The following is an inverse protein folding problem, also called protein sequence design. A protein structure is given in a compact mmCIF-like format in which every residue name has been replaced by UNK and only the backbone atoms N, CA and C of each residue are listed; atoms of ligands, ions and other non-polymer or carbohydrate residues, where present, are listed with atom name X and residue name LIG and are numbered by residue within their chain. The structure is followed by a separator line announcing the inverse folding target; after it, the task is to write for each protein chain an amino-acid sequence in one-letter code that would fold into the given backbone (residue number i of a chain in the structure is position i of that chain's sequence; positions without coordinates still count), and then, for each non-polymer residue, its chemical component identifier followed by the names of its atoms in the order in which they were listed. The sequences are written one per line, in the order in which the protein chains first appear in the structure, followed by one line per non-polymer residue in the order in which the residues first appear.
data_IF_656746557738
#
_entry.id   IF_656746557738
#
_cell.length_a   1.000
_cell.length_b   1.000
_cell.length_c   1.000
_cell.angle_alpha   90.00
_cell.angle_beta   90.00
_cell.angle_gamma   90.00
#
_symmetry.space_group_name_H-M   'P 1'
#
loop_
_entity.id
_entity.type
_entity.pdbx_description
1 polymer ?
#
# COMPACT_ATOMS: atom_id res chain seq x y z
N UNK A 1 6.33 -31.23 48.46
CA UNK A 1 7.20 -32.29 48.08
C UNK A 1 7.34 -31.61 46.50
N UNK A 2 8.36 -31.27 46.06
CA UNK A 2 8.95 -30.76 44.73
C UNK A 2 9.49 -32.11 44.05
N UNK A 3 9.05 -32.24 42.55
CA UNK A 3 9.68 -33.26 41.55
C UNK A 3 10.93 -32.16 40.97
N UNK A 4 11.83 -33.20 41.37
CA UNK A 4 13.10 -32.37 40.39
C UNK A 4 13.15 -31.86 39.17
N UNK A 5 13.61 -30.79 38.39
CA UNK A 5 13.66 -30.49 37.07
C UNK A 5 14.58 -30.84 36.26
N UNK A 6 14.53 -31.95 35.91
CA UNK A 6 15.63 -32.70 35.08
C UNK A 6 16.54 -31.53 34.42
N UNK A 7 17.85 -31.78 34.35
CA UNK A 7 18.84 -31.38 34.05
C UNK A 7 18.97 -31.93 32.27
N UNK A 8 19.13 -30.77 31.41
CA UNK A 8 18.90 -31.05 29.77
C UNK A 8 20.39 -31.60 29.37
N UNK A 9 20.97 -32.97 29.13
CA UNK A 9 21.98 -33.40 28.67
C UNK A 9 22.74 -32.51 27.69
N UNK A 10 24.29 -32.56 28.20
CA UNK A 10 25.24 -31.59 26.88
C UNK A 10 24.26 -32.27 25.35
N UNK A 11 23.78 -31.59 24.54
CA UNK A 11 24.00 -31.83 23.35
C UNK A 11 22.63 -31.89 23.06
N UNK A 12 21.07 -31.31 23.34
CA UNK A 12 19.70 -31.04 23.01
C UNK A 12 20.38 -29.59 22.89
N UNK A 13 19.33 -29.33 21.11
CA UNK A 13 19.25 -28.26 20.86
C UNK A 13 17.63 -27.78 21.34
N UNK A 14 17.87 -26.81 22.07
CA UNK A 14 16.72 -26.00 21.82
C UNK A 14 15.63 -25.71 20.90
N UNK A 15 14.53 -26.60 20.99
CA UNK A 15 13.49 -26.41 20.16
C UNK A 15 12.33 -27.32 20.63
N UNK A 16 10.78 -26.53 20.41
CA UNK A 16 9.87 -27.12 21.27
C UNK A 16 9.37 -28.46 20.35
N UNK A 17 9.83 -29.54 20.48
CA UNK A 17 8.78 -31.12 20.50
C UNK A 17 7.15 -30.67 19.56
N UNK A 18 6.92 -31.19 18.76
CA UNK A 18 5.50 -31.02 18.33
C UNK A 18 5.04 -32.77 18.96
N UNK A 19 3.15 -32.33 19.66
CA UNK A 19 3.13 -33.21 20.43
C UNK A 19 2.62 -34.97 19.78
N UNK A 20 3.52 -34.99 18.20
CA UNK A 20 3.87 -36.29 17.80
C UNK A 20 5.21 -37.48 18.01
N UNK A 21 6.05 -35.94 18.74
CA UNK A 21 7.26 -36.66 18.59
C UNK A 21 8.68 -36.27 17.42
N UNK A 22 7.98 -36.16 16.41
CA UNK A 22 9.02 -35.74 15.04
C UNK A 22 9.52 -34.47 15.22
N UNK A 23 10.94 -34.37 15.02
CA UNK A 23 11.63 -33.19 14.67
C UNK A 23 10.85 -32.40 13.95
N UNK A 24 10.44 -31.16 14.35
CA UNK A 24 10.10 -30.28 13.15
C UNK A 24 11.84 -29.29 12.39
N UNK A 25 11.93 -30.14 11.15
CA UNK A 25 12.76 -30.03 9.97
C UNK A 25 11.32 -29.03 9.52
N UNK A 26 11.31 -27.76 9.96
CA UNK A 26 10.12 -27.05 9.15
C UNK A 26 11.33 -25.44 9.09
N UNK A 27 12.73 -25.53 7.97
CA UNK A 27 13.60 -24.46 8.23
C UNK A 27 12.22 -23.87 7.54
N UNK A 28 11.91 -22.74 8.04
CA UNK A 28 10.67 -21.82 7.38
C UNK A 28 11.01 -21.57 6.01
N UNK A 29 9.94 -22.15 5.28
CA UNK A 29 10.57 -21.97 3.43
C UNK A 29 9.54 -20.43 3.90
N UNK A 30 10.60 -19.62 3.04
CA UNK A 30 10.30 -18.35 2.70
C UNK A 30 9.14 -18.49 1.74
N UNK A 31 7.91 -17.69 2.77
CA UNK A 31 6.70 -18.23 1.20
C UNK A 31 7.08 -17.41 0.02
N UNK A 32 7.64 -17.61 -0.87
CA UNK A 32 7.53 -16.73 -2.44
C UNK A 32 6.32 -16.18 -2.12
N UNK A 33 6.21 -14.82 -3.03
CA UNK A 33 5.13 -14.02 -3.11
C UNK A 33 3.85 -14.75 -3.80
N UNK A 34 2.63 -14.28 -3.53
CA UNK A 34 2.30 -15.46 -4.33
C UNK A 34 1.84 -14.97 -5.53
N UNK A 35 0.98 -15.64 -6.47
CA UNK A 35 1.32 -15.75 -7.89
C UNK A 35 0.47 -14.51 -8.54
N UNK A 36 0.02 -13.34 -7.87
CA UNK A 36 -1.16 -12.30 -8.05
C UNK A 36 -0.15 -11.25 -7.93
N UNK A 37 0.68 -11.30 -6.51
CA UNK A 37 1.79 -10.20 -6.38
C UNK A 37 2.67 -10.33 -7.48
N UNK A 38 3.33 -11.64 -7.87
CA UNK A 38 4.18 -11.51 -9.20
C UNK A 38 3.46 -11.23 -10.55
N UNK A 39 2.75 -11.20 -10.99
CA UNK A 39 1.71 -11.19 -12.41
C UNK A 39 1.33 -9.16 -12.07
N UNK A 40 1.48 -8.58 -10.85
CA UNK A 40 1.41 -7.53 -10.63
C UNK A 40 2.81 -6.73 -10.66
N UNK A 41 3.86 -7.29 -10.17
CA UNK A 41 5.24 -6.82 -10.58
C UNK A 41 5.33 -6.57 -11.87
N UNK A 42 5.41 -7.82 -12.72
CA UNK A 42 5.42 -7.77 -13.79
C UNK A 42 4.69 -6.65 -14.93
N UNK A 43 3.30 -5.93 -14.16
CA UNK A 43 2.81 -5.41 -14.61
C UNK A 43 3.43 -4.03 -14.68
N UNK A 44 3.54 -3.61 -12.93
CA UNK A 44 4.64 -2.33 -13.20
C UNK A 44 5.98 -2.22 -13.47
N UNK A 45 6.75 -3.68 -14.37
CA UNK A 45 7.76 -3.97 -14.49
C UNK A 45 9.20 -3.47 -12.98
N UNK A 46 8.40 -4.08 -11.82
CA UNK A 46 9.04 -3.98 -10.68
C UNK A 46 9.90 -5.39 -10.77
N UNK A 47 11.26 -5.12 -9.80
CA UNK A 47 12.09 -6.74 -10.04
C UNK A 47 11.75 -7.25 -9.16
N UNK A 48 11.65 -9.08 -9.76
CA UNK A 48 11.16 -9.54 -9.21
C UNK A 48 11.87 -10.20 -7.80
N UNK A 49 13.11 -9.81 -7.30
CA UNK A 49 14.01 -10.64 -6.47
C UNK A 49 13.95 -9.54 -5.22
N UNK A 50 13.17 -8.49 -4.71
CA UNK A 50 13.64 -7.35 -3.69
C UNK A 50 12.83 -7.35 -2.70
N UNK A 51 12.34 -8.40 -2.29
CA UNK A 51 11.81 -8.68 -1.15
C UNK A 51 12.95 -8.61 0.52
N UNK A 52 13.21 -7.67 0.83
CA UNK A 52 13.45 -7.68 1.96
C UNK A 52 14.90 -7.09 2.42
N UNK A 53 15.84 -5.86 1.77
CA UNK A 53 16.69 -5.59 2.15
C UNK A 53 16.08 -3.54 2.28
N UNK A 54 16.41 -3.61 3.57
CA UNK A 54 15.76 -2.17 4.29
C UNK A 54 16.73 -1.10 3.75
N UNK A 55 17.70 -1.25 3.03
CA UNK A 55 18.76 -0.65 2.69
C UNK A 55 18.71 0.67 1.95
N UNK A 56 19.42 1.68 1.72
CA UNK A 56 19.01 2.76 0.67
C UNK A 56 19.70 2.25 -0.51
N UNK A 57 20.50 1.20 -0.93
CA UNK A 57 21.00 1.33 -2.36
C UNK A 57 19.86 0.58 -3.10
N UNK A 58 18.96 -0.42 -2.47
CA UNK A 58 17.89 -1.16 -2.85
C UNK A 58 16.94 -0.02 -3.53
N UNK A 59 16.54 1.17 -2.51
CA UNK A 59 15.84 2.17 -2.27
C UNK A 59 15.94 3.02 -3.97
N UNK A 60 17.29 3.28 -3.67
CA UNK A 60 18.17 3.74 -4.95
C UNK A 60 18.39 3.02 -6.80
N UNK A 61 18.33 2.05 -6.66
CA UNK A 61 17.95 0.98 -7.67
C UNK A 61 16.61 1.10 -8.44
N UNK A 62 15.47 0.89 -7.45
CA UNK A 62 14.26 0.96 -7.42
C UNK A 62 13.70 2.64 -7.86
N UNK A 63 14.54 3.68 -8.15
CA UNK A 63 14.19 4.74 -8.59
C UNK A 63 12.94 5.34 -7.17
N UNK A 64 13.00 4.95 -6.61
CA UNK A 64 12.00 5.32 -5.28
C UNK A 64 10.63 4.84 -5.45
N UNK A 65 10.28 3.31 -6.53
CA UNK A 65 9.41 2.23 -6.23
C UNK A 65 9.44 1.49 -5.34
N UNK A 66 8.69 1.07 -4.50
CA UNK A 66 8.61 0.11 -3.47
C UNK A 66 7.33 -0.59 -3.72
N UNK A 67 7.64 -1.84 -3.30
CA UNK A 67 6.56 -3.18 -3.52
C UNK A 67 5.21 -2.73 -3.54
N UNK A 68 4.84 -2.04 -1.95
CA UNK A 68 3.66 -2.07 -1.39
C UNK A 68 2.93 -0.84 -2.71
N UNK A 69 3.61 -0.03 -3.54
CA UNK A 69 3.34 0.91 -4.30
C UNK A 69 2.72 0.35 -5.61
N UNK A 70 2.06 -1.36 -5.31
CA UNK A 70 1.54 -1.67 -6.20
C UNK A 70 0.05 -2.33 -5.94
N UNK A 71 0.10 -2.35 -4.16
CA UNK A 71 -0.97 -3.00 -3.47
C UNK A 71 -2.76 -1.84 -3.03
N UNK A 72 -2.02 -0.46 -3.78
CA UNK A 72 -2.92 0.81 -3.74
C UNK A 72 -3.16 1.43 -5.14
N UNK A 73 -4.37 2.13 -5.60
CA UNK A 73 -4.16 2.43 -6.58
C UNK A 73 -3.63 3.60 -6.97
N UNK A 74 -2.82 4.57 -5.89
CA UNK A 74 -2.16 5.57 -6.10
C UNK A 74 -0.66 5.15 -6.60
N UNK A 75 -0.33 4.15 -5.74
CA UNK A 75 0.85 3.17 -5.86
C UNK A 75 0.62 3.06 -6.93
N UNK A 76 -0.32 2.48 -7.92
CA UNK A 76 -0.10 2.24 -9.39
C UNK A 76 -0.17 3.34 -10.22
N UNK A 77 -1.02 4.35 -9.71
CA UNK A 77 -0.55 5.40 -10.59
C UNK A 77 0.79 6.32 -10.56
N UNK A 78 1.26 5.99 -9.17
CA UNK A 78 3.00 6.43 -9.30
C UNK A 78 3.93 5.57 -9.92
N UNK A 79 3.45 4.26 -9.85
CA UNK A 79 4.51 2.98 -10.54
C UNK A 79 4.29 3.48 -12.04
N UNK A 80 3.09 3.63 -12.87
CA UNK A 80 2.95 4.52 -14.09
C UNK A 80 3.58 5.47 -14.62
N UNK A 81 3.62 6.12 -13.68
CA UNK A 81 4.32 7.40 -14.08
C UNK A 81 2.99 8.67 -14.66
N UNK A 82 2.15 8.17 -13.53
CA UNK A 82 0.88 8.98 -13.93
C UNK A 82 0.83 10.26 -12.93
N UNK A 83 1.43 10.65 -11.53
CA UNK A 83 1.19 11.37 -10.32
C UNK A 83 2.37 12.46 -10.97
N UNK A 84 3.00 12.47 -12.33
CA UNK A 84 4.16 13.73 -12.74
C UNK A 84 5.36 12.82 -12.62
N UNK A 85 6.50 13.53 -12.52
CA UNK A 85 7.82 13.80 -12.22
C UNK A 85 8.89 13.81 -10.93
N UNK A 86 9.62 12.99 -10.63
CA UNK A 86 10.51 13.44 -9.77
C UNK A 86 10.20 13.74 -8.11
N UNK A 87 9.95 14.60 -7.59
CA UNK A 87 9.96 15.12 -6.14
C UNK A 87 8.32 15.53 -6.06
N UNK A 88 7.90 15.95 -7.33
CA UNK A 88 6.11 15.92 -7.09
C UNK A 88 5.63 14.81 -7.34
N UNK A 89 5.65 13.80 -8.04
CA UNK A 89 4.92 12.73 -7.69
C UNK A 89 5.04 12.00 -6.98
N UNK A 90 5.99 12.13 -5.50
CA UNK A 90 6.63 11.63 -4.62
C UNK A 90 5.86 12.26 -3.14
N UNK A 91 5.44 13.89 -3.21
CA UNK A 91 4.88 14.69 -2.46
C UNK A 91 3.28 14.25 -2.99
N UNK A 92 2.92 13.87 -4.41
CA UNK A 92 1.63 13.59 -4.30
C UNK A 92 0.98 12.02 -3.60
N UNK A 93 2.09 11.15 -3.97
CA UNK A 93 2.00 10.22 -3.41
C UNK A 93 2.20 9.93 -1.77
N UNK A 94 2.86 10.86 -1.00
CA UNK A 94 2.60 10.71 0.08
C UNK A 94 1.83 11.62 0.73
N UNK A 95 1.32 12.56 0.47
CA UNK A 95 0.06 13.43 0.71
C UNK A 95 -1.30 12.53 0.75
N UNK A 96 -1.36 11.72 -0.48
CA UNK A 96 -2.64 10.91 -1.10
C UNK A 96 -2.46 9.33 0.19
N UNK A 97 -1.34 9.12 0.26
CA UNK A 97 -1.37 7.95 1.68
C UNK A 97 -1.59 8.55 3.17
N UNK A 98 -0.74 10.01 3.10
CA UNK A 98 -1.33 10.03 4.79
C UNK A 98 -2.48 10.66 4.88
N UNK A 99 -3.54 11.21 3.39
CA UNK A 99 -4.94 11.41 3.69
C UNK A 99 -5.68 10.24 3.63
N UNK A 100 -5.58 9.20 3.34
CA UNK A 100 -6.26 7.72 3.19
C UNK A 100 -6.19 6.99 4.65
N UNK A 101 -4.74 6.76 5.14
CA UNK A 101 -4.61 6.69 6.24
C UNK A 101 -5.20 7.09 7.84
N UNK A 102 -5.28 8.50 7.30
CA UNK A 102 -6.14 9.43 8.38
C UNK A 102 -7.54 8.92 7.78
N UNK A 103 -8.39 9.10 6.78
CA UNK A 103 -9.21 8.56 6.87
C UNK A 103 -9.87 7.29 7.07
N UNK A 104 -9.11 6.20 7.06
CA UNK A 104 -9.53 4.71 7.85
C UNK A 104 -9.60 4.72 8.57
N UNK A 105 -8.46 5.45 9.31
CA UNK A 105 -8.22 5.49 10.72
C UNK A 105 -9.68 5.80 11.70
N UNK A 106 -10.35 7.02 11.06
CA UNK A 106 -11.21 7.36 11.77
C UNK A 106 -12.64 6.72 11.52
N UNK A 107 -12.41 5.16 10.43
CA UNK A 107 -13.53 4.20 10.61
C UNK A 107 -12.72 3.32 11.85
N UNK A 108 -11.35 3.44 12.23
CA UNK A 108 -10.58 2.16 13.02
C UNK A 108 -10.34 0.89 12.43
N UNK A 109 -9.70 1.55 11.23
CA UNK A 109 -9.04 0.54 9.95
C UNK A 109 -7.68 1.16 9.80
N UNK A 110 -6.60 0.55 9.96
CA UNK A 110 -5.56 0.40 8.90
C UNK A 110 -6.07 0.77 7.51
N UNK A 111 -5.33 1.62 6.48
CA UNK A 111 -5.63 1.72 5.49
C UNK A 111 -5.59 0.52 4.76
N UNK A 112 -6.45 0.19 3.90
CA UNK A 112 -6.95 -1.31 3.13
C UNK A 112 -5.93 -1.62 1.63
N UNK A 113 -4.88 -1.96 1.70
CA UNK A 113 -4.01 -2.27 0.36
C UNK A 113 -4.50 -4.32 0.21
N UNK A 114 -5.14 -4.56 0.63
CA UNK A 114 -6.13 -6.17 0.08
C UNK A 114 -6.92 -6.61 1.14
N UNK A 115 -8.03 -7.16 0.42
CA UNK A 115 -9.34 -7.70 1.39
C UNK A 115 -8.54 -8.19 2.61
N UNK A 116 -7.33 -9.32 2.49
CA UNK A 116 -7.49 -9.77 3.82
C UNK A 116 -6.62 -8.77 4.71
N UNK A 117 -6.57 -7.22 4.46
CA UNK A 117 -6.23 -6.66 5.34
C UNK A 117 -7.50 -6.02 5.96
N UNK A 118 -8.85 -6.32 6.03
CA UNK A 118 -9.96 -5.48 6.42
C UNK A 118 -9.93 -6.10 8.01
N UNK A 119 -9.62 -6.82 8.03
CA UNK A 119 -9.37 -7.83 9.92
C UNK A 119 -9.02 -6.21 10.60
N UNK A 120 -9.65 -5.97 11.69
CA UNK A 120 -9.06 -4.91 12.55
C UNK A 120 -7.94 -5.52 12.85
N UNK A 121 -6.85 -4.46 13.23
CA UNK A 121 -6.18 -5.07 13.62
C UNK A 121 -5.95 -4.36 15.50
N UNK A 122 -5.58 -5.17 15.93
CA UNK A 122 -5.48 -5.20 17.75
C UNK A 122 -4.85 -3.86 17.84
N UNK A 123 -5.40 -2.23 18.29
CA UNK A 123 -4.86 -1.35 18.56
C UNK A 123 -3.75 -1.19 19.67
N UNK A 124 -2.60 -1.17 18.99
CA UNK A 124 -0.92 -1.51 19.70
C UNK A 124 -0.59 0.28 20.20
N UNK A 125 -1.27 1.17 19.97
CA UNK A 125 -0.69 2.89 20.27
C UNK A 125 -1.94 3.48 21.33
N UNK A 126 -1.49 3.91 23.29
CA UNK A 126 -2.02 4.29 23.78
C UNK A 126 -2.79 5.67 22.82
N UNK A 127 -3.76 6.01 22.98
CA UNK A 127 -5.17 7.07 22.93
C UNK A 127 -4.08 8.32 23.10
N UNK A 128 -4.01 9.65 22.36
CA UNK A 128 -3.87 10.84 22.94
C UNK A 128 -4.95 11.49 21.81
N UNK A 129 -5.87 12.53 22.82
CA UNK A 129 -7.20 12.71 22.78
C UNK A 129 -6.67 13.94 21.38
N UNK A 130 -5.63 14.33 21.94
CA UNK A 130 -5.26 15.81 21.56
C UNK A 130 -4.52 15.48 20.26
N UNK A 131 -3.46 14.83 20.22
CA UNK A 131 -3.33 14.27 18.78
C UNK A 131 -4.56 13.88 17.43
N UNK A 132 -5.04 12.93 18.32
CA UNK A 132 -6.30 12.19 17.42
C UNK A 132 -7.23 13.69 16.99
N UNK A 133 -7.35 14.68 17.65
CA UNK A 133 -8.33 15.50 17.29
C UNK A 133 -7.56 16.80 16.24
N UNK A 134 -5.78 16.72 16.81
CA UNK A 134 -5.50 17.94 15.41
C UNK A 134 -5.43 16.86 13.97
N UNK A 135 -5.41 15.77 13.92
CA UNK A 135 -5.71 14.90 13.03
C UNK A 135 -6.81 15.09 12.13
N UNK A 136 -8.02 14.59 12.98
CA UNK A 136 -9.32 14.75 12.07
C UNK A 136 -9.85 15.96 11.64
N UNK A 137 -8.80 17.03 12.41
CA UNK A 137 -8.84 18.84 11.73
C UNK A 137 -8.12 18.79 10.66
N UNK A 138 -6.88 18.06 10.40
CA UNK A 138 -6.24 17.99 9.24
C UNK A 138 -6.98 17.52 8.21
N UNK A 139 -7.39 16.04 8.67
CA UNK A 139 -8.38 15.12 7.69
C UNK A 139 -9.74 16.11 7.02
N UNK A 140 -10.15 16.87 8.26
CA UNK A 140 -11.76 17.64 7.79
C UNK A 140 -11.15 18.42 7.06
N UNK A 141 -10.28 19.39 7.26
CA UNK A 141 -9.65 20.52 6.22
C UNK A 141 -9.57 20.18 4.65
N UNK A 142 -8.66 18.77 4.68
CA UNK A 142 -7.92 18.19 3.20
C UNK A 142 -9.31 18.40 2.58
N UNK A 143 -9.98 17.38 3.17
CA UNK A 143 -11.23 16.63 2.25
C UNK A 143 -12.44 17.59 1.96
N UNK A 144 -12.33 18.97 3.01
CA UNK A 144 -13.19 20.22 2.60
C UNK A 144 -12.43 20.96 1.32
N UNK A 145 -11.37 21.55 1.15
CA UNK A 145 -10.57 21.44 -0.07
C UNK A 145 -10.95 20.94 -1.01
N UNK A 146 -10.85 19.61 -1.05
CA UNK A 146 -11.31 18.99 -2.31
C UNK A 146 -12.63 18.85 -2.46
N UNK A 147 -13.32 19.15 -1.67
CA UNK A 147 -14.71 18.71 -1.95
C UNK A 147 -15.25 20.33 -2.64
N UNK A 148 -14.39 21.53 -2.38
CA UNK A 148 -14.46 23.24 -3.15
C UNK A 148 -14.30 22.93 -4.33
N UNK A 149 -13.42 21.56 -4.44
CA UNK A 149 -12.39 21.82 -6.29
C UNK A 149 -13.67 21.30 -6.82
N UNK A 150 -14.82 20.91 -6.38
CA UNK A 150 -16.16 20.47 -7.02
C UNK A 150 -16.13 18.80 -7.05
N UNK A 151 -17.27 18.56 -7.19
CA UNK A 151 -17.79 17.11 -7.40
C UNK A 151 -17.50 16.19 -8.00
N UNK A 152 -16.52 16.26 -9.19
CA UNK A 152 -16.19 15.76 -10.49
C UNK A 152 -14.56 15.58 -9.72
N UNK A 153 -13.70 16.29 -9.59
CA UNK A 153 -12.56 16.20 -8.55
C UNK A 153 -12.50 15.59 -7.55
N UNK A 154 -13.33 16.03 -6.50
CA UNK A 154 -13.77 14.80 -5.19
C UNK A 154 -14.14 13.43 -5.26
N UNK A 155 -14.73 13.28 -6.51
CA UNK A 155 -15.17 11.42 -6.64
C UNK A 155 -13.80 11.23 -7.77
N UNK A 156 -13.13 11.81 -8.58
CA UNK A 156 -12.11 10.81 -9.11
C UNK A 156 -10.70 10.74 -7.97
N UNK A 157 -10.26 11.86 -6.92
CA UNK A 157 -9.80 11.79 -5.83
C UNK A 157 -10.05 10.45 -4.99
N UNK A 158 -11.14 10.36 -4.20
CA UNK A 158 -12.00 9.15 -3.79
C UNK A 158 -11.63 8.16 -4.60
N UNK A 159 -11.70 8.03 -5.42
CA UNK A 159 -11.43 6.73 -6.63
C UNK A 159 -10.13 6.22 -6.16
N UNK A 160 -8.82 7.37 -6.50
CA UNK A 160 -7.97 7.03 -6.28
C UNK A 160 -7.18 6.70 -5.49
N UNK A 161 -7.61 7.35 -4.35
CA UNK A 161 -7.00 7.36 -2.76
C UNK A 161 -7.74 6.94 -1.32
N UNK A 162 -8.97 7.16 -1.83
CA UNK A 162 -9.78 6.58 -0.43
C UNK A 162 -10.65 5.04 -0.88
N UNK A 163 -10.97 5.18 -2.06
CA UNK A 163 -11.55 3.85 -2.37
C UNK A 163 -10.70 2.76 -2.32
N UNK A 164 -11.19 1.32 -1.82
CA UNK A 164 -10.76 0.52 -1.70
C UNK A 164 -9.83 -0.40 -3.10
N UNK A 165 -9.28 0.02 -3.44
CA UNK A 165 -8.45 -1.43 -5.15
C UNK A 165 -7.58 -1.98 -4.39
N UNK A 166 -7.88 -3.10 -4.15
CA UNK A 166 -6.65 -4.42 -3.72
C UNK A 166 -5.95 -4.67 -4.87
N UNK A 167 -6.93 -5.04 -5.64
CA UNK A 167 -6.54 -6.12 -6.98
C UNK A 167 -6.70 -5.24 -8.40
N UNK A 168 -7.64 -4.39 -8.60
CA UNK A 168 -7.35 -3.74 -9.73
C UNK A 168 -7.42 -2.32 -9.15
N UNK A 169 -7.12 -0.92 -9.98
CA UNK A 169 -7.30 -0.27 -9.85
C UNK A 169 -8.95 0.86 -10.05
N UNK A 170 -9.12 2.21 -10.16
CA UNK A 170 -11.01 2.46 -10.95
C UNK A 170 -10.56 2.45 -11.82
N UNK A 171 -11.23 1.78 -13.08
CA UNK A 171 -11.38 1.52 -14.18
C UNK A 171 -10.56 2.51 -15.20
N UNK A 172 -10.99 3.86 -15.17
CA UNK A 172 -9.82 4.76 -15.65
C UNK A 172 -8.89 4.73 -15.60
N UNK A 173 -7.94 4.53 -14.31
CA UNK A 173 -6.56 4.18 -14.28
C UNK A 173 -5.79 2.85 -14.84
N UNK A 174 -6.94 2.01 -14.72
CA UNK A 174 -6.73 0.69 -15.35
C UNK A 174 -6.78 0.42 -16.84
N UNK A 175 -7.54 1.64 -17.64
CA UNK A 175 -8.27 1.48 -19.17
C UNK A 175 -6.71 2.53 -19.26
N UNK A 176 -6.14 3.84 -18.87
CA UNK A 176 -4.89 4.42 -18.95
C UNK A 176 -3.51 3.60 -19.14
N UNK A 177 -3.32 2.89 -18.17
CA UNK A 177 -2.04 2.02 -18.16
C UNK A 177 -2.05 0.81 -19.02
N UNK A 178 -3.40 0.11 -19.47
CA UNK A 178 -3.64 -0.41 -20.51
C UNK A 178 -2.99 -0.07 -21.98
N UNK A 179 -3.48 1.00 -22.21
CA UNK A 179 -3.44 1.71 -23.49
C UNK A 179 -2.16 2.10 -23.51
N UNK A 180 -1.39 2.56 -22.57
CA UNK A 180 0.17 3.11 -22.45
C UNK A 180 1.41 1.80 -22.44
N UNK A 181 0.45 0.78 -22.36
CA UNK A 181 1.19 -1.09 -22.63
C UNK A 181 0.79 -1.54 -23.81
N UNK A 182 0.10 -1.19 -24.50
CA UNK A 182 -0.10 -1.71 -26.11
C UNK A 182 1.07 -2.28 -26.75
N UNK A 183 0.96 -2.78 -27.63
CA UNK A 183 1.60 -2.73 -28.74
C UNK A 183 1.38 -3.06 -29.72
N UNK A 184 1.33 -2.09 -30.48
CA UNK A 184 1.67 -0.34 -30.97
C UNK A 184 0.68 0.26 -29.00
N UNK A 185 1.16 1.04 -29.14
CA UNK A 185 0.71 2.38 -27.65
C UNK A 185 -0.35 2.60 -28.29
N UNK A 186 -1.69 2.53 -27.78
CA UNK A 186 -2.99 3.03 -27.94
C UNK A 186 -3.05 4.50 -27.79
N UNK A 187 -3.97 5.50 -27.70
CA UNK A 187 -4.18 6.44 -26.79
C UNK A 187 -4.98 6.75 -25.57
N UNK A 188 -4.99 6.43 -24.81
CA UNK A 188 -6.15 6.08 -23.73
C UNK A 188 -7.32 6.97 -23.93
N UNK A 189 -8.51 6.43 -23.66
CA UNK A 189 -9.61 6.86 -23.50
C UNK A 189 -10.01 8.41 -22.68
N UNK A 190 -10.34 9.75 -23.52
CA UNK A 190 -10.37 10.72 -23.20
C UNK A 190 -11.14 11.40 -21.70
N UNK A 191 -12.11 9.95 -21.78
CA UNK A 191 -12.74 10.28 -20.42
C UNK A 191 -12.10 9.87 -18.74
N UNK A 192 -10.92 8.74 -19.78
CA UNK A 192 -10.39 8.56 -18.59
C UNK A 192 -8.85 9.77 -18.41
N UNK A 193 -8.70 9.83 -18.95
CA UNK A 193 -7.65 11.16 -19.05
C UNK A 193 -8.21 12.50 -17.99
N UNK A 194 -9.35 12.76 -18.36
CA UNK A 194 -10.20 13.60 -17.72
C UNK A 194 -10.31 13.39 -15.91
N UNK A 195 -10.71 11.62 -15.87
CA UNK A 195 -10.60 11.88 -14.92
C UNK A 195 -9.13 11.54 -13.86
N UNK A 196 -8.35 11.23 -14.25
CA UNK A 196 -6.66 11.29 -13.75
C UNK A 196 -6.55 12.69 -13.84
N UNK A 197 -6.95 13.54 -14.77
CA UNK A 197 -6.71 15.22 -14.51
C UNK A 197 -7.47 15.70 -13.34
N UNK A 198 -8.68 15.32 -12.64
CA UNK A 198 -9.14 15.73 -11.81
C UNK A 198 -8.67 15.03 -10.48
N UNK A 199 -7.97 13.70 -10.68
CA UNK A 199 -7.71 12.88 -9.03
C UNK A 199 -6.18 13.95 -9.25
N UNK A 200 -5.56 14.56 -9.93
CA UNK A 200 -4.31 15.11 -9.61
C UNK A 200 -4.72 16.51 -9.19
N UNK A 201 -5.88 17.29 -9.65
CA UNK A 201 -6.30 18.31 -9.58
C UNK A 201 -6.67 18.53 -8.01
N UNK A 202 -7.38 17.07 -7.20
CA UNK A 202 -7.54 17.10 -5.88
C UNK A 202 -6.27 16.80 -4.67
N UNK A 203 -5.04 15.90 -5.40
CA UNK A 203 -3.96 16.31 -5.18
C UNK A 203 -3.18 17.42 -4.37
N UNK A 204 -3.18 17.65 -5.77
CA UNK A 204 -2.47 19.42 -5.62
C UNK A 204 -2.59 20.39 -4.53
N UNK A 205 -4.23 20.17 -4.19
CA UNK A 205 -4.83 21.04 -2.77
C UNK A 205 -4.08 20.48 -1.87
N UNK A 206 -3.40 18.97 -1.58
CA UNK A 206 -2.97 18.53 -0.21
C UNK A 206 -1.78 18.35 -0.52
N UNK A 207 -0.96 18.26 -1.64
CA UNK A 207 0.52 17.76 -1.76
C UNK A 207 1.64 18.80 -1.41
#
# INVERSE_FOLDING_TARGET
MGRPKGKLSKGQPRGARSASGRKRDRTPQEAGPCEGVQRRRELYRLPANDVGEPDAKAREARKGKQETDTCDALGRAYCAGLLGSGRQAEDRLNAGRGLASSYWRSYGFSTPDSLARFQPQQGSAKEDPARDQRREESLNRCLNLINSAGRHVRFAFDQLVVDPNPDMGPVWLDAIVAAHRSSPPRPAPASALRQLEHALDGLDLIA
#
